data_IF_233270711123
#
_entry.id   IF_233270711123
#
_cell.length_a   1.000
_cell.length_b   1.000
_cell.length_c   1.000
_cell.angle_alpha   90.00
_cell.angle_beta   90.00
_cell.angle_gamma   90.00
#
_symmetry.space_group_name_H-M   'P 1'
#
loop_
_entity.id
_entity.type
_entity.pdbx_description
1 polymer ?
#
# COMPACT_ATOMS: atom_id res chain seq x y z
N UNK A 1 -17.26 2.03 49.78
CA UNK A 1 -16.43 3.00 48.93
C UNK A 1 -15.60 2.88 47.77
N UNK A 2 -14.08 2.49 48.90
CA UNK A 2 -13.05 1.81 48.13
C UNK A 2 -13.18 0.90 47.23
N UNK A 3 -13.75 -0.18 47.80
CA UNK A 3 -13.83 -1.49 46.04
C UNK A 3 -14.45 -0.74 45.11
N UNK A 4 -15.00 0.29 45.23
CA UNK A 4 -15.96 0.77 44.26
C UNK A 4 -15.22 2.01 42.62
N UNK A 5 -14.22 2.47 43.62
CA UNK A 5 -13.21 3.30 43.19
C UNK A 5 -11.65 2.61 42.55
N UNK A 6 -11.70 0.91 43.49
CA UNK A 6 -10.82 0.49 42.61
C UNK A 6 -11.32 -0.38 41.81
N UNK A 7 -12.85 -0.99 41.42
CA UNK A 7 -13.22 -1.27 40.41
C UNK A 7 -13.35 -0.64 38.58
N UNK A 8 -13.95 0.84 39.06
CA UNK A 8 -13.37 1.58 38.32
C UNK A 8 -11.84 2.14 37.45
N UNK A 9 -11.42 1.85 38.63
CA UNK A 9 -9.75 2.05 37.94
C UNK A 9 -9.37 1.10 37.82
N UNK A 10 -9.66 0.01 37.94
CA UNK A 10 -9.59 -1.45 36.99
C UNK A 10 -10.07 -1.67 35.56
N UNK A 11 -11.25 -1.34 35.49
CA UNK A 11 -12.25 -1.47 33.86
C UNK A 11 -10.70 0.12 33.30
N UNK A 12 -10.82 1.04 33.80
CA UNK A 12 -10.29 1.99 33.25
C UNK A 12 -8.86 1.82 32.27
N UNK A 13 -7.72 0.74 33.15
CA UNK A 13 -6.82 0.00 32.68
C UNK A 13 -6.99 -0.80 31.82
N UNK A 14 -8.07 -1.91 32.01
CA UNK A 14 -8.54 -2.55 30.97
C UNK A 14 -9.00 -2.29 29.86
N UNK A 15 -9.51 -1.05 29.99
CA UNK A 15 -9.82 -0.47 28.66
C UNK A 15 -9.24 0.57 27.72
N UNK A 16 -7.67 0.93 28.41
CA UNK A 16 -6.75 1.38 28.10
C UNK A 16 -5.92 0.30 27.22
N UNK A 17 -5.54 -0.91 27.94
CA UNK A 17 -5.08 -1.87 27.58
C UNK A 17 -5.14 -2.42 26.21
N UNK A 18 -6.37 -2.54 26.34
CA UNK A 18 -7.43 -2.98 24.97
C UNK A 18 -7.08 -2.51 23.89
N UNK A 19 -7.44 -1.15 24.18
CA UNK A 19 -7.19 0.10 22.45
C UNK A 19 -6.05 -0.10 22.58
N UNK A 20 -4.55 -0.21 23.48
CA UNK A 20 -3.26 -0.20 23.04
C UNK A 20 -3.06 -1.38 21.94
N UNK A 21 -3.70 -2.35 22.46
CA UNK A 21 -3.29 -4.02 21.72
C UNK A 21 -3.79 -4.12 20.59
N UNK A 22 -5.14 -3.20 20.52
CA UNK A 22 -5.80 -2.55 18.68
C UNK A 22 -4.96 -2.10 18.33
N UNK A 23 -4.98 -1.01 18.91
CA UNK A 23 -4.26 0.52 17.65
C UNK A 23 -3.08 -0.49 17.55
N UNK A 24 -2.05 -0.90 18.23
CA UNK A 24 -0.96 -1.86 18.04
C UNK A 24 -0.83 -2.84 16.60
N UNK A 25 -2.31 -3.41 16.62
CA UNK A 25 -2.03 -4.53 15.31
C UNK A 25 -2.72 -3.44 14.55
N UNK A 26 -3.51 -2.39 14.31
CA UNK A 26 -3.88 -1.51 13.19
C UNK A 26 -2.40 -0.85 12.59
N UNK A 27 -1.65 -0.37 13.56
CA UNK A 27 -0.51 -0.23 12.63
C UNK A 27 0.80 -0.94 12.17
N UNK A 28 0.66 -2.00 12.96
CA UNK A 28 0.92 -3.21 11.89
C UNK A 28 0.47 -3.33 11.05
N UNK A 29 -0.84 -3.26 10.60
CA UNK A 29 -1.52 -3.87 8.96
C UNK A 29 -1.04 -2.27 8.49
N UNK A 30 -1.12 -1.23 9.02
CA UNK A 30 -0.48 0.05 8.16
C UNK A 30 0.90 -0.10 7.76
N UNK A 31 1.51 -0.20 8.41
CA UNK A 31 3.25 -0.99 8.25
C UNK A 31 3.25 -2.49 7.17
N UNK A 32 2.71 -3.70 7.21
CA UNK A 32 2.40 -4.34 6.25
C UNK A 32 2.08 -3.89 4.87
N UNK A 33 0.87 -2.63 4.87
CA UNK A 33 0.39 -2.50 3.51
C UNK A 33 1.42 -1.80 2.65
N UNK A 34 2.30 -1.03 3.69
CA UNK A 34 3.38 -0.18 3.08
C UNK A 34 4.35 -0.86 2.68
N UNK A 35 4.89 -2.06 3.06
CA UNK A 35 5.55 -2.99 2.73
C UNK A 35 5.08 -3.86 1.29
N UNK A 36 4.20 -4.01 1.31
CA UNK A 36 3.42 -5.00 0.47
C UNK A 36 3.46 -3.31 -0.89
N UNK A 37 3.16 -2.56 -1.08
CA UNK A 37 3.37 -1.05 -1.68
C UNK A 37 4.89 -1.00 -2.22
N UNK A 38 5.73 -1.04 -1.62
CA UNK A 38 7.01 -0.92 -2.29
C UNK A 38 7.50 -2.32 -2.61
N UNK A 39 7.07 -3.70 -2.22
CA UNK A 39 7.14 -4.97 -2.68
C UNK A 39 6.32 -5.36 -4.66
N UNK A 40 5.37 -4.38 -4.37
CA UNK A 40 4.37 -4.17 -6.01
C UNK A 40 5.26 -3.45 -6.95
N UNK A 41 5.84 -2.41 -6.04
CA UNK A 41 6.42 -1.53 -6.54
C UNK A 41 7.90 -2.19 -7.91
N UNK A 42 8.75 -2.45 -7.06
CA UNK A 42 9.61 -3.44 -7.28
C UNK A 42 9.25 -4.22 -8.17
N UNK A 43 8.17 -5.30 -8.47
CA UNK A 43 7.52 -5.71 -8.92
C UNK A 43 7.42 -5.54 -10.49
N UNK A 44 6.68 -4.15 -10.12
CA UNK A 44 6.43 -3.71 -11.29
C UNK A 44 7.80 -3.56 -12.27
N UNK A 45 8.37 -2.52 -11.45
CA UNK A 45 9.61 -2.27 -12.63
C UNK A 45 10.51 -3.29 -12.86
N UNK A 46 10.39 -4.40 -12.15
CA UNK A 46 10.98 -5.75 -12.64
C UNK A 46 10.56 -6.05 -13.58
N UNK A 47 9.04 -6.40 -14.00
CA UNK A 47 8.36 -6.88 -15.51
C UNK A 47 8.57 -5.67 -16.58
N UNK A 48 8.75 -4.48 -16.11
CA UNK A 48 9.18 -3.58 -17.04
C UNK A 48 10.47 -3.53 -17.87
N UNK A 49 11.45 -3.85 -16.97
CA UNK A 49 12.66 -4.23 -17.50
C UNK A 49 12.58 -5.39 -18.07
N UNK A 50 12.05 -6.50 -17.62
CA UNK A 50 12.00 -7.81 -18.75
C UNK A 50 10.99 -7.48 -20.13
N UNK A 51 10.02 -6.59 -19.87
CA UNK A 51 9.64 -6.38 -21.32
C UNK A 51 10.65 -5.60 -22.63
N UNK A 52 11.40 -4.01 -21.69
CA UNK A 52 12.26 -4.02 -22.08
C UNK A 52 13.04 -4.48 -22.79
N UNK A 53 13.99 -5.77 -21.79
CA UNK A 53 14.89 -6.48 -22.55
C UNK A 53 14.36 -7.42 -23.35
N UNK A 54 13.33 -8.14 -23.51
CA UNK A 54 12.66 -8.33 -24.41
C UNK A 54 12.26 -7.75 -26.02
N UNK A 55 11.72 -6.52 -25.64
CA UNK A 55 12.00 -5.86 -26.69
C UNK A 55 13.11 -5.73 -27.77
N UNK A 56 14.33 -5.26 -27.35
CA UNK A 56 15.49 -5.15 -27.67
C UNK A 56 15.98 -6.08 -28.12
N UNK A 57 15.60 -7.61 -27.25
CA UNK A 57 16.06 -9.33 -28.21
C UNK A 57 15.45 -8.88 -29.47
N UNK A 58 14.14 -8.89 -29.61
CA UNK A 58 13.25 -8.95 -30.53
C UNK A 58 13.48 -8.02 -31.84
N UNK A 59 14.14 -7.14 -31.53
CA UNK A 59 14.76 -5.71 -32.11
C UNK A 59 15.94 -6.28 -32.92
N UNK A 60 16.54 -6.55 -32.28
CA UNK A 60 17.88 -7.33 -32.70
C UNK A 60 18.33 -9.07 -33.56
N UNK A 61 17.09 -9.40 -33.38
CA UNK A 61 16.63 -10.56 -34.22
C UNK A 61 16.13 -9.94 -35.29
N UNK A 62 15.32 -9.00 -35.42
CA UNK A 62 13.96 -8.99 -36.46
C UNK A 62 15.46 -7.64 -37.58
N UNK A 63 16.56 -6.84 -36.72
CA UNK A 63 17.85 -6.12 -37.89
C UNK A 63 18.69 -7.47 -38.24
N UNK A 64 19.12 -8.36 -37.64
CA UNK A 64 19.74 -9.42 -38.06
C UNK A 64 19.27 -10.16 -39.41
N UNK A 65 17.32 -10.12 -39.31
CA UNK A 65 16.51 -10.95 -40.24
C UNK A 65 16.54 -9.81 -41.72
N UNK A 66 16.77 -8.72 -41.75
CA UNK A 66 16.22 -7.40 -42.42
C UNK A 66 17.58 -7.10 -42.84
N UNK A 67 18.73 -7.22 -42.68
CA UNK A 67 20.21 -7.07 -42.59
C UNK A 67 20.68 -8.30 -44.07
N UNK A 68 19.48 -8.97 -43.88
CA UNK A 68 19.65 -10.63 -45.27
C UNK A 68 19.33 -10.37 -46.49
N UNK A 69 18.47 -9.34 -46.28
CA UNK A 69 17.10 -8.82 -47.75
C UNK A 69 17.84 -7.54 -48.01
N UNK A 70 18.39 -7.99 -49.61
CA UNK A 70 18.91 -7.07 -50.06
C UNK A 70 17.69 -5.80 -51.27
N UNK A 71 17.52 -4.77 -50.53
CA UNK A 71 17.30 -3.65 -51.60
C UNK A 71 16.31 -2.83 -51.43
N UNK A 72 14.90 -3.54 -50.79
CA UNK A 72 13.64 -2.66 -51.19
C UNK A 72 13.28 -2.47 -49.44
N UNK A 73 13.71 -3.15 -48.83
CA UNK A 73 13.23 -3.26 -47.12
C UNK A 73 13.37 -2.22 -46.51
N UNK A 74 14.18 -1.49 -47.12
CA UNK A 74 14.56 0.11 -45.30
C UNK A 74 13.24 0.43 -45.43
N UNK A 75 12.19 0.92 -45.82
CA UNK A 75 10.91 1.65 -46.01
C UNK A 75 9.95 0.75 -45.30
N UNK A 76 10.33 -0.67 -45.48
CA UNK A 76 9.54 -1.26 -44.53
C UNK A 76 9.84 -1.61 -43.30
N UNK A 77 10.99 -1.64 -42.64
CA UNK A 77 11.93 -1.50 -42.37
C UNK A 77 11.63 -0.42 -40.85
N UNK A 78 11.71 0.61 -41.58
CA UNK A 78 11.41 1.78 -40.89
C UNK A 78 9.99 1.78 -39.87
N UNK A 79 8.86 1.50 -41.12
CA UNK A 79 7.68 1.21 -40.74
C UNK A 79 7.36 0.22 -39.76
N UNK A 80 8.35 -0.53 -40.11
CA UNK A 80 7.96 -2.16 -38.82
C UNK A 80 8.53 -1.47 -37.47
N UNK A 81 9.34 -1.16 -37.05
CA UNK A 81 10.00 -0.77 -35.43
C UNK A 81 9.42 0.58 -35.36
N UNK A 82 8.60 1.46 -36.26
CA UNK A 82 7.82 2.42 -35.65
C UNK A 82 6.90 1.78 -35.32
N UNK A 83 6.23 1.11 -35.64
CA UNK A 83 5.03 0.35 -35.19
C UNK A 83 5.45 -0.37 -33.12
N UNK A 84 5.91 -1.37 -33.85
CA UNK A 84 6.86 -2.02 -32.59
C UNK A 84 7.06 -0.91 -31.52
N UNK A 85 7.62 0.02 -31.45
CA UNK A 85 8.04 0.65 -30.55
C UNK A 85 7.13 1.65 -30.04
N UNK A 86 5.60 2.03 -30.97
CA UNK A 86 4.82 2.57 -30.32
C UNK A 86 3.67 1.25 -29.66
N UNK A 87 3.55 0.10 -29.99
CA UNK A 87 3.12 -0.61 -29.07
C UNK A 87 3.99 -0.79 -27.82
N UNK A 88 4.70 -1.29 -27.80
CA UNK A 88 5.41 -1.40 -26.57
C UNK A 88 5.54 0.00 -25.61
N UNK A 89 5.72 1.22 -26.28
CA UNK A 89 5.62 2.48 -25.53
C UNK A 89 4.38 2.78 -24.64
N UNK A 90 2.90 2.15 -25.51
CA UNK A 90 2.00 2.01 -24.86
C UNK A 90 1.75 1.03 -23.98
N UNK A 91 2.29 -0.05 -24.05
CA UNK A 91 2.31 -1.19 -22.80
C UNK A 91 2.74 -0.39 -21.80
N UNK A 92 4.24 -0.22 -21.77
CA UNK A 92 5.51 0.35 -20.35
C UNK A 92 4.32 1.44 -19.90
N UNK A 93 3.70 2.64 -20.90
CA UNK A 93 3.21 3.81 -19.82
C UNK A 93 1.80 3.10 -19.18
N UNK A 94 0.70 2.14 -19.96
CA UNK A 94 -0.10 1.52 -19.32
C UNK A 94 0.13 0.88 -18.33
N UNK A 95 1.43 0.27 -18.22
CA UNK A 95 1.86 -0.79 -17.15
C UNK A 95 2.49 -0.08 -15.76
N UNK A 96 3.16 1.30 -16.18
CA UNK A 96 3.08 2.37 -15.42
C UNK A 96 2.36 3.42 -14.73
N UNK A 97 0.98 3.18 -15.55
CA UNK A 97 -0.09 4.15 -14.61
C UNK A 97 -0.98 3.14 -13.93
N UNK A 98 -1.06 1.98 -14.06
CA UNK A 98 -1.80 0.94 -13.42
C UNK A 98 -0.66 0.81 -11.53
N UNK A 99 0.61 0.42 -12.17
CA UNK A 99 1.26 0.03 -10.89
C UNK A 99 1.31 1.79 -10.10
N UNK A 100 1.57 2.89 -10.46
CA UNK A 100 1.16 4.29 -9.63
C UNK A 100 -0.15 4.46 -9.20
N UNK A 101 -1.36 3.61 -9.64
CA UNK A 101 -2.50 3.84 -9.10
C UNK A 101 -2.73 2.74 -7.64
N UNK A 102 -2.46 1.50 -7.71
CA UNK A 102 -2.09 0.26 -7.41
C UNK A 102 -1.13 0.91 -5.53
N UNK A 103 0.01 1.84 -6.48
CA UNK A 103 0.75 2.38 -5.12
C UNK A 103 0.18 3.37 -4.76
N UNK A 104 -0.79 4.11 -5.35
CA UNK A 104 -1.78 5.14 -4.54
C UNK A 104 -2.66 4.96 -3.56
N UNK A 105 -3.18 3.71 -3.91
CA UNK A 105 -4.38 3.47 -3.11
C UNK A 105 -3.85 2.44 -2.06
N UNK A 106 -2.97 1.63 -2.09
CA UNK A 106 -1.92 0.93 -0.82
C UNK A 106 -1.76 2.40 0.01
N UNK A 107 -1.16 3.18 -0.24
CA UNK A 107 -0.71 4.20 0.74
C UNK A 107 -2.00 4.69 0.88
N UNK A 108 -2.51 4.86 0.73
CA UNK A 108 -4.24 5.78 1.33
C UNK A 108 -4.45 5.11 2.43
N UNK A 109 -4.23 3.47 1.57
CA UNK A 109 -4.50 2.48 3.06
C UNK A 109 -4.40 2.44 4.21
N UNK A 110 -2.90 2.47 3.91
CA UNK A 110 -1.80 2.44 5.20
C UNK A 110 -2.07 4.00 6.32
N UNK A 111 -2.66 5.13 5.35
CA UNK A 111 -2.65 6.20 6.23
C UNK A 111 -3.96 6.18 6.83
N UNK A 112 -5.06 5.88 5.92
CA UNK A 112 -6.35 5.20 6.89
C UNK A 112 -6.02 4.67 7.91
N UNK A 113 -5.09 3.30 7.85
CA UNK A 113 -4.96 2.55 8.90
C UNK A 113 -4.22 3.10 10.36
N UNK A 114 -3.46 4.11 9.94
CA UNK A 114 -2.86 4.74 10.91
C UNK A 114 -3.57 5.75 11.81
N UNK A 115 -5.06 6.45 10.83
CA UNK A 115 -5.28 7.31 11.78
C UNK A 115 -6.60 6.27 12.45
N UNK A 116 -6.73 5.31 12.03
CA UNK A 116 -7.65 4.25 12.39
C UNK A 116 -7.02 4.04 13.97
N UNK A 117 -5.52 3.97 14.01
CA UNK A 117 -4.82 2.94 15.00
C UNK A 117 -5.16 4.58 16.51
N UNK A 118 -4.35 5.78 15.81
CA UNK A 118 -5.00 6.98 16.18
C UNK A 118 -6.20 7.33 16.97
N UNK A 119 -7.88 7.08 16.42
CA UNK A 119 -8.87 6.98 16.88
C UNK A 119 -9.24 5.78 17.76
N UNK A 120 -8.65 5.11 17.93
CA UNK A 120 -8.85 3.79 18.67
C UNK A 120 -8.02 4.19 19.88
N UNK A 121 -6.72 4.70 20.31
CA UNK A 121 -6.22 4.81 20.93
C UNK A 121 -7.20 6.32 21.66
N UNK A 122 -7.54 7.39 21.07
CA UNK A 122 -8.37 8.19 21.52
C UNK A 122 -9.63 7.69 22.33
N UNK A 123 -10.35 7.02 21.61
CA UNK A 123 -11.49 6.60 21.89
C UNK A 123 -10.71 5.37 23.44
N UNK A 124 -10.32 4.84 23.88
CA UNK A 124 -9.75 3.81 24.36
C UNK A 124 -9.39 4.70 25.94
N UNK A 125 -9.29 5.83 25.42
CA UNK A 125 -9.00 7.03 26.72
C UNK A 125 -9.95 7.72 26.90
N UNK A 126 -10.65 8.37 26.61
CA UNK A 126 -12.34 8.70 26.37
C UNK A 126 -13.01 7.48 27.28
N UNK A 127 -13.05 6.35 27.20
CA UNK A 127 -13.81 5.47 27.53
C UNK A 127 -13.05 5.15 29.22
N UNK A 128 -11.82 5.12 29.32
CA UNK A 128 -11.38 5.04 30.37
C UNK A 128 -11.69 5.54 31.21
N UNK A 129 -11.72 7.33 30.93
CA UNK A 129 -12.12 8.71 31.69
C UNK A 129 -13.58 8.33 32.31
N UNK A 130 -14.37 8.48 31.33
CA UNK A 130 -15.42 7.87 31.64
C UNK A 130 -16.07 6.87 32.39
N UNK A 131 -15.57 5.41 32.65
CA UNK A 131 -15.39 4.78 33.42
C UNK A 131 -14.90 5.13 34.67
N UNK A 132 -13.51 5.73 35.05
CA UNK A 132 -13.41 6.26 35.73
C UNK A 132 -14.26 7.17 36.71
N UNK A 133 -14.73 7.72 36.06
CA UNK A 133 -15.71 8.92 36.34
C UNK A 133 -17.21 8.37 37.18
N UNK A 134 -17.47 7.43 36.48
CA UNK A 134 -18.82 6.72 36.39
C UNK A 134 -18.91 5.91 38.05
N UNK A 135 -17.30 5.22 37.82
CA UNK A 135 -17.60 4.45 39.60
C UNK A 135 -16.96 5.49 40.35
N UNK A 136 -16.31 6.90 40.48
CA UNK A 136 -16.46 7.78 40.99
C UNK A 136 -17.48 8.46 41.44
N UNK A 137 -18.71 8.82 40.88
CA UNK A 137 -19.68 8.91 40.85
C UNK A 137 -20.64 8.03 41.76
N UNK A 138 -20.89 6.73 41.58
CA UNK A 138 -21.29 5.78 41.79
C UNK A 138 -20.64 5.74 43.64
N UNK A 139 -19.48 5.87 43.67
CA UNK A 139 -18.69 5.97 45.25
C UNK A 139 -19.67 6.92 46.19
N UNK A 140 -19.54 8.16 45.55
CA UNK A 140 -20.25 9.28 46.20
C UNK A 140 -21.83 9.11 46.61
N UNK A 141 -22.29 8.41 45.99
CA UNK A 141 -24.01 8.32 46.05
C UNK A 141 -24.27 7.31 47.10
N UNK A 142 -23.74 6.46 47.57
CA UNK A 142 -23.52 5.71 48.76
C UNK A 142 -23.25 6.17 50.16
#
# INVERSE_FOLDING_TARGET
>A
MIAQIALGGFQAISTISAARAQAVTEEQQARQMEIDRVIAEAEAIQKQNARMDAYIAATNVNEAMFSFSEGETAIVEDAFYAAEEKVVGKDISTAQTVSSLDSHSRTVGALIQKEKAKNTLMAGYFNAIDAFASGYIRAKSI
#
